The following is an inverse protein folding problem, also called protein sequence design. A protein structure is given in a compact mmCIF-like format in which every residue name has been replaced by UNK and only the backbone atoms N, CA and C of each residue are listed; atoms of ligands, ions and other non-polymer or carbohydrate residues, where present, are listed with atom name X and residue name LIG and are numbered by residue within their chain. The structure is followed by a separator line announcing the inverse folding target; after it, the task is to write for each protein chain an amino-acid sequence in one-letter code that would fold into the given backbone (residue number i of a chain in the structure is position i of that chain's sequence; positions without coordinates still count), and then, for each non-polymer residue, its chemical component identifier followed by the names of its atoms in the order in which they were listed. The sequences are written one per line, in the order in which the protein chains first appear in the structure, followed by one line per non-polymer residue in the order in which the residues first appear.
data_IF_109783846044
#
_entry.id   IF_109783846044
#
_cell.length_a   1.000
_cell.length_b   1.000
_cell.length_c   1.000
_cell.angle_alpha   90.00
_cell.angle_beta   90.00
_cell.angle_gamma   90.00
#
_symmetry.space_group_name_H-M   'P 1'
#
loop_
_entity.id
_entity.type
_entity.pdbx_description
1 polymer ?
#
# COMPACT_ATOMS: atom_id res chain seq x y z
N UNK A 1 -3.38 5.17 5.60
CA UNK A 1 -3.69 4.38 4.32
C UNK A 1 -4.53 3.35 4.86
N UNK A 2 -5.73 2.66 4.14
CA UNK A 2 -6.59 1.51 4.88
C UNK A 2 -7.17 1.35 3.54
N UNK A 3 -6.73 1.77 2.41
CA UNK A 3 -6.90 1.05 0.68
C UNK A 3 -6.00 0.66 0.06
N UNK A 4 -6.70 0.33 -0.92
CA UNK A 4 -5.47 -0.22 -1.95
C UNK A 4 -5.48 1.58 -2.53
N UNK A 5 -6.86 1.94 -2.83
CA UNK A 5 -7.02 3.58 -3.78
C UNK A 5 -6.11 4.35 -2.94
N UNK A 6 -5.66 4.34 -1.55
CA UNK A 6 -4.88 4.95 -0.68
C UNK A 6 -3.28 4.97 -1.20
N UNK A 7 -2.92 4.00 -1.70
CA UNK A 7 -1.98 3.49 -2.00
C UNK A 7 -1.44 4.59 -3.60
N UNK A 8 -2.40 4.11 -4.10
CA UNK A 8 -2.56 4.77 -5.48
C UNK A 8 -2.05 6.54 -5.40
N UNK A 9 -3.00 7.32 -4.30
CA UNK A 9 -2.98 8.36 -3.96
C UNK A 9 -1.33 8.87 -3.92
N UNK A 10 -0.62 8.12 -2.53
CA UNK A 10 0.51 8.14 -2.53
C UNK A 10 1.22 8.25 -3.54
N UNK A 11 1.10 7.21 -4.37
CA UNK A 11 2.04 6.90 -5.31
C UNK A 11 2.28 7.88 -6.38
N UNK A 12 0.82 8.66 -6.85
CA UNK A 12 1.01 9.28 -7.31
C UNK A 12 1.69 11.10 -6.70
N UNK A 13 1.48 11.23 -5.47
CA UNK A 13 2.16 12.51 -4.63
C UNK A 13 3.62 12.42 -4.50
N UNK A 14 4.10 11.03 -4.50
CA UNK A 14 5.57 10.54 -4.71
C UNK A 14 5.86 10.66 -6.48
N UNK A 15 5.69 10.76 -7.17
CA UNK A 15 5.66 10.56 -8.73
C UNK A 15 5.82 11.99 -8.56
N UNK A 16 4.73 13.23 -8.16
CA UNK A 16 5.03 14.02 -8.59
C UNK A 16 5.89 15.38 -7.91
N UNK A 17 6.58 14.48 -6.75
CA UNK A 17 7.52 15.21 -5.68
C UNK A 17 9.05 14.86 -6.64
N UNK A 18 8.96 13.48 -7.44
CA UNK A 18 9.89 13.56 -7.73
C UNK A 18 10.12 14.29 -9.41
N UNK A 19 8.85 14.74 -10.19
CA UNK A 19 8.90 15.40 -10.89
C UNK A 19 9.17 16.37 -10.85
N UNK A 20 8.98 17.38 -9.64
CA UNK A 20 9.03 18.89 -9.08
C UNK A 20 10.57 18.79 -8.40
N UNK A 21 11.00 17.98 -8.41
CA UNK A 21 12.24 17.72 -7.98
C UNK A 21 12.65 17.81 -6.04
N UNK A 22 11.53 17.34 -5.75
CA UNK A 22 11.50 17.82 -4.09
C UNK A 22 12.01 16.72 -3.92
N UNK A 23 12.10 15.29 -4.29
CA UNK A 23 12.67 14.07 -4.15
C UNK A 23 13.63 13.74 -5.41
N UNK A 24 14.57 13.18 -5.00
CA UNK A 24 15.51 12.51 -5.73
C UNK A 24 15.27 11.14 -6.45
N UNK A 25 15.01 10.47 -7.63
CA UNK A 25 14.36 9.51 -8.40
C UNK A 25 14.72 8.27 -7.14
N UNK A 26 15.64 8.03 -6.39
CA UNK A 26 16.40 7.26 -5.57
C UNK A 26 15.67 7.42 -3.84
N UNK A 27 15.05 8.54 -3.79
CA UNK A 27 14.28 9.04 -2.51
C UNK A 27 12.54 8.40 -2.45
N UNK A 28 12.24 9.13 -3.62
CA UNK A 28 11.15 8.62 -4.54
C UNK A 28 11.04 7.02 -4.22
N UNK A 29 11.41 6.01 -5.14
CA UNK A 29 11.92 5.13 -5.00
C UNK A 29 11.71 3.97 -3.21
N UNK A 30 12.70 4.26 -2.57
CA UNK A 30 12.40 4.19 -0.93
C UNK A 30 11.35 4.55 -0.58
N UNK A 31 10.33 5.52 -0.75
CA UNK A 31 9.75 5.94 -0.29
C UNK A 31 8.72 5.17 -0.56
N UNK A 32 8.37 4.77 -2.28
CA UNK A 32 7.05 3.80 -2.55
C UNK A 32 7.38 2.59 -2.23
N UNK A 33 8.47 1.86 -2.16
CA UNK A 33 8.83 0.54 -1.41
C UNK A 33 8.38 0.42 0.18
N UNK A 34 8.22 1.46 0.80
CA UNK A 34 7.46 1.53 2.26
C UNK A 34 5.85 1.52 1.70
N UNK A 35 5.23 2.24 0.73
CA UNK A 35 4.06 2.33 0.45
C UNK A 35 3.49 0.94 -0.03
N UNK A 36 3.79 0.15 -0.57
CA UNK A 36 3.80 -0.98 -1.18
C UNK A 36 4.03 -2.45 -0.30
N UNK A 37 4.83 -1.46 0.80
CA UNK A 37 5.14 -2.76 1.73
C UNK A 37 3.73 -3.07 2.39
N UNK A 38 3.39 -1.41 3.05
CA UNK A 38 2.12 -1.74 4.04
C UNK A 38 1.11 -1.76 2.83
N UNK A 39 0.69 -1.93 1.50
CA UNK A 39 -0.46 -1.98 1.39
C UNK A 39 -0.34 -3.75 1.00
N UNK A 40 0.42 -4.81 0.95
CA UNK A 40 0.66 -6.10 0.76
C UNK A 40 0.16 -6.33 2.00
N UNK A 41 0.69 -5.81 3.15
CA UNK A 41 0.80 -6.31 5.09
C UNK A 41 -0.79 -6.18 4.63
N UNK A 42 -1.35 -4.99 4.83
CA UNK A 42 -3.33 -4.88 4.91
C UNK A 42 -3.92 -5.86 3.61
N UNK A 43 -3.05 -5.69 2.94
CA UNK A 43 -4.03 -6.85 1.72
C UNK A 43 -4.10 -8.49 2.77
N UNK A 44 -2.83 -8.36 2.80
CA UNK A 44 -2.60 -10.00 3.97
C UNK A 44 -3.47 -10.07 5.19
N UNK A 45 -4.07 -9.30 5.51
CA UNK A 45 -4.78 -9.05 7.14
C UNK A 45 -5.91 -9.32 6.97
N UNK A 46 -6.56 -8.09 5.30
CA UNK A 46 -7.96 -8.91 5.25
C UNK A 46 -8.36 -10.42 4.59
N UNK A 47 -7.15 -10.66 3.77
CA UNK A 47 -7.91 -11.94 3.55
C UNK A 47 -7.94 -12.81 4.69
N UNK A 48 -6.88 -12.90 5.67
CA UNK A 48 -6.86 -13.55 7.05
C UNK A 48 -7.95 -13.20 7.51
N UNK A 49 -8.72 -12.23 7.90
CA UNK A 49 -9.76 -11.98 8.10
C UNK A 49 -11.48 -12.66 7.59
N UNK A 50 -11.05 -12.54 6.39
CA UNK A 50 -12.21 -12.51 5.25
C UNK A 50 -12.20 -14.44 5.48
N UNK A 51 -11.01 -15.19 5.56
CA UNK A 51 -10.16 -16.51 5.51
C UNK A 51 -11.01 -17.20 6.81
N UNK A 52 -10.89 -17.08 7.82
CA UNK A 52 -11.33 -16.77 9.43
C UNK A 52 -12.98 -16.56 9.34
N UNK A 53 -13.36 -15.58 9.01
CA UNK A 53 -14.88 -15.65 9.07
C UNK A 53 -15.45 -17.00 8.06
N UNK A 54 -15.10 -17.28 6.48
CA UNK A 54 -15.18 -18.36 6.10
C UNK A 54 -15.59 -19.24 6.67
N UNK A 55 -14.57 -19.88 6.97
CA UNK A 55 -13.93 -21.27 8.20
C UNK A 55 -14.54 -21.42 9.29
N UNK A 56 -15.08 -20.02 10.09
CA UNK A 56 -16.31 -20.25 11.21
C UNK A 56 -17.49 -20.33 10.90
N UNK A 57 -17.74 -20.19 9.02
CA UNK A 57 -19.36 -20.37 9.11
C UNK A 57 -19.30 -21.85 8.07
N UNK A 58 -18.43 -22.87 8.19
CA UNK A 58 -17.98 -23.94 7.24
C UNK A 58 -18.41 -25.12 8.86
N UNK A 59 -18.55 -24.72 9.88
CA UNK A 59 -18.65 -25.40 11.31
C UNK A 59 -19.94 -25.43 11.27
#
# INVERSE_FOLDING_TARGET
MSTAADAVQAAGAILAAVAGGELTPAEGAHVMALVETYRRTLETTDLERRLAALEGHTR
#
